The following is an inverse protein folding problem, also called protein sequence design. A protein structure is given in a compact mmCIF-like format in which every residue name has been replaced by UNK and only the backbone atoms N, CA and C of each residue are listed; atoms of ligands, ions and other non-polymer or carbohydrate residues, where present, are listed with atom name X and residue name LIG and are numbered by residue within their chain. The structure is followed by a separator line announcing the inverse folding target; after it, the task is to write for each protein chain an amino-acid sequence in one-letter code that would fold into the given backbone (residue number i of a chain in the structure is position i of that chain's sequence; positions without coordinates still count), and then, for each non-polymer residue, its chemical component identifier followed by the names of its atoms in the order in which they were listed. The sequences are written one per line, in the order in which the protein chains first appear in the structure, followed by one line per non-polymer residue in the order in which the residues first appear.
data_IF_968070090631
#
_entry.id   IF_968070090631
#
_cell.length_a   1.000
_cell.length_b   1.000
_cell.length_c   1.000
_cell.angle_alpha   90.00
_cell.angle_beta   90.00
_cell.angle_gamma   90.00
#
_symmetry.space_group_name_H-M   'P 1'
#
loop_
_entity.id
_entity.type
_entity.pdbx_description
1 polymer ?
#
# COMPACT_ATOMS: atom_id res chain seq x y z
N UNK A 1 11.17 28.94 41.26
CA UNK A 1 11.38 27.35 41.42
C UNK A 1 11.19 26.93 40.04
N UNK A 2 11.70 26.39 38.62
CA UNK A 2 11.26 26.02 37.59
C UNK A 2 12.02 24.32 37.52
N UNK A 3 10.83 23.44 36.77
CA UNK A 3 11.06 22.30 36.74
C UNK A 3 11.40 21.56 35.77
N UNK A 4 12.42 20.92 35.25
CA UNK A 4 13.01 20.79 34.38
C UNK A 4 12.33 18.95 34.19
N UNK A 5 11.37 18.85 32.92
CA UNK A 5 11.18 17.42 32.50
C UNK A 5 12.64 17.05 31.50
N UNK A 6 12.54 16.08 32.21
CA UNK A 6 13.86 15.13 32.07
C UNK A 6 12.81 14.31 30.64
N UNK A 7 13.13 14.08 29.35
CA UNK A 7 12.32 13.14 28.24
C UNK A 7 13.20 12.34 27.78
N UNK A 8 13.26 11.41 28.24
CA UNK A 8 13.46 9.95 27.83
C UNK A 8 13.85 9.71 26.53
N UNK A 9 14.76 9.52 26.03
CA UNK A 9 15.22 9.08 24.54
C UNK A 9 14.41 7.39 23.96
N UNK A 10 13.49 7.21 23.51
CA UNK A 10 13.01 5.89 22.94
C UNK A 10 14.47 5.70 22.67
N UNK A 11 14.54 4.07 22.95
CA UNK A 11 15.79 3.37 22.06
C UNK A 11 15.51 3.33 21.06
N UNK A 12 16.81 3.64 19.75
CA UNK A 12 16.54 3.11 18.87
C UNK A 12 16.12 2.03 18.09
N UNK A 13 14.87 2.55 17.37
CA UNK A 13 14.46 1.29 16.34
C UNK A 13 15.07 0.48 16.04
N UNK A 14 14.85 -0.84 16.20
CA UNK A 14 15.82 -1.85 15.82
C UNK A 14 15.50 -1.79 14.04
N UNK A 15 16.74 -2.01 13.63
CA UNK A 15 16.91 -1.97 12.00
C UNK A 15 15.82 -3.21 11.74
N UNK A 16 14.58 -2.93 11.39
CA UNK A 16 13.59 -3.61 10.78
C UNK A 16 14.42 -4.12 9.13
N UNK A 17 14.79 -4.78 9.19
CA UNK A 17 15.01 -5.39 8.12
C UNK A 17 13.62 -5.47 6.96
N UNK A 18 13.31 -4.62 6.33
CA UNK A 18 12.37 -4.32 5.83
C UNK A 18 12.50 -5.38 4.96
N UNK A 19 11.56 -6.78 4.45
CA UNK A 19 11.51 -7.54 3.82
C UNK A 19 11.57 -7.24 2.45
N UNK A 20 12.86 -8.01 1.77
CA UNK A 20 13.26 -8.28 1.02
C UNK A 20 12.14 -6.94 -0.13
N UNK A 21 12.55 -5.89 -0.90
CA UNK A 21 12.16 -5.66 -2.26
C UNK A 21 11.75 -6.35 -2.45
N UNK A 22 9.79 -6.01 -2.43
CA UNK A 22 8.25 -7.15 -3.10
C UNK A 22 8.91 -6.92 -4.55
N UNK A 23 9.46 -8.31 -5.54
CA UNK A 23 9.22 -7.68 -6.81
C UNK A 23 8.20 -6.53 -7.59
N UNK A 24 8.12 -6.05 -8.32
CA UNK A 24 7.62 -5.29 -9.05
C UNK A 24 6.22 -6.14 -9.83
N UNK A 25 6.20 -7.12 -10.15
CA UNK A 25 5.31 -7.91 -10.98
C UNK A 25 4.41 -8.54 -9.57
N UNK A 26 5.24 -9.03 -8.28
CA UNK A 26 4.64 -9.30 -7.38
C UNK A 26 3.68 -8.22 -6.79
N UNK A 27 3.90 -7.02 -6.58
CA UNK A 27 3.61 -5.73 -6.04
C UNK A 27 2.33 -5.47 -6.79
N UNK A 28 2.29 -5.19 -8.28
CA UNK A 28 1.60 -5.16 -9.08
C UNK A 28 0.19 -6.29 -8.61
N UNK A 29 0.21 -7.49 -8.91
CA UNK A 29 -0.65 -8.45 -8.29
C UNK A 29 -1.20 -8.59 -7.10
N UNK A 30 -0.75 -8.32 -5.98
CA UNK A 30 -1.09 -8.03 -4.70
C UNK A 30 -1.64 -6.40 -5.24
N UNK A 31 -1.42 -5.51 -5.70
CA UNK A 31 -2.20 -4.05 -5.76
C UNK A 31 -3.80 -4.47 -6.80
N UNK A 32 -3.67 -5.38 -7.75
CA UNK A 32 -5.25 -6.26 -8.44
C UNK A 32 -6.18 -6.81 -7.42
N UNK A 33 -5.25 -7.83 -6.64
CA UNK A 33 -6.38 -8.16 -5.51
C UNK A 33 -6.75 -7.28 -4.94
N UNK A 34 -6.07 -6.60 -4.16
CA UNK A 34 -6.59 -5.42 -3.15
C UNK A 34 -7.37 -4.41 -3.68
N UNK A 35 -7.57 -4.15 -5.24
CA UNK A 35 -8.53 -3.19 -5.70
C UNK A 35 -9.95 -4.17 -6.04
N UNK A 36 -9.58 -5.28 -6.07
CA UNK A 36 -10.77 -6.45 -6.45
C UNK A 36 -11.22 -6.25 -4.77
N UNK A 37 -10.54 -6.47 -4.08
CA UNK A 37 -11.10 -6.88 -2.60
C UNK A 37 -12.14 -5.24 -2.09
N UNK A 38 -11.47 -4.20 -2.17
CA UNK A 38 -12.01 -2.96 -2.25
C UNK A 38 -13.16 -2.40 -2.83
N UNK A 39 -13.58 -2.75 -4.35
CA UNK A 39 -14.57 -2.55 -4.90
C UNK A 39 -15.80 -3.71 -4.56
N UNK A 40 -15.02 -5.05 -3.64
CA UNK A 40 -16.62 -6.01 -3.72
C UNK A 40 -17.03 -5.19 -1.90
N UNK A 41 -16.00 -4.79 -1.31
CA UNK A 41 -16.26 -4.54 0.34
C UNK A 41 -17.05 -2.92 0.41
N UNK A 42 -16.93 -1.95 -0.25
CA UNK A 42 -16.91 -1.03 -0.35
C UNK A 42 -18.40 -0.38 -0.81
N UNK A 43 -19.27 0.28 0.21
CA UNK A 43 -20.55 0.63 -0.05
C UNK A 43 -21.26 1.93 -0.66
N UNK A 44 -19.47 2.76 -0.38
CA UNK A 44 -19.74 3.97 -1.23
C UNK A 44 -19.58 3.72 -2.95
N UNK A 45 -20.45 3.55 -4.08
CA UNK A 45 -21.01 3.67 -5.48
C UNK A 45 -18.90 4.54 -6.11
N UNK A 46 -18.89 6.05 -5.41
CA UNK A 46 -17.56 6.42 -6.34
C UNK A 46 -16.60 5.72 -6.28
N UNK A 47 -16.05 5.12 -4.71
CA UNK A 47 -15.28 4.59 -4.51
C UNK A 47 -14.81 3.10 -4.99
N UNK A 48 -16.04 2.74 -5.66
CA UNK A 48 -16.11 1.26 -6.58
C UNK A 48 -15.92 1.41 -7.70
N UNK A 49 -16.47 2.50 -8.58
CA UNK A 49 -15.86 3.23 -9.71
C UNK A 49 -14.67 3.45 -10.08
N UNK A 50 -13.81 3.93 -8.80
CA UNK A 50 -12.66 4.53 -8.72
C UNK A 50 -11.62 3.17 -9.20
N UNK A 51 -11.84 2.41 -7.92
CA UNK A 51 -11.29 1.44 -7.48
C UNK A 51 -11.73 0.30 -8.80
N UNK A 52 -12.32 0.18 -9.67
CA UNK A 52 -12.55 -0.12 -10.91
C UNK A 52 -11.28 0.13 -12.03
N UNK A 53 -11.79 1.56 -12.03
CA UNK A 53 -10.75 2.28 -12.67
C UNK A 53 -9.37 2.22 -13.00
N UNK A 54 -8.96 2.20 -11.29
CA UNK A 54 -7.70 1.84 -11.27
C UNK A 54 -6.89 0.44 -11.91
N UNK A 55 -8.02 -0.38 -11.47
CA UNK A 55 -7.30 -1.97 -11.34
C UNK A 55 -7.32 -1.95 -13.21
N UNK A 56 -8.31 -1.47 -13.95
CA UNK A 56 -8.10 -1.67 -15.42
C UNK A 56 -6.82 -0.94 -16.19
N UNK A 57 -6.80 0.23 -15.69
CA UNK A 57 -5.14 0.51 -15.58
C UNK A 57 -3.87 0.00 -15.60
N UNK A 58 -3.95 -0.33 -14.03
CA UNK A 58 -2.97 -1.47 -13.96
C UNK A 58 -2.77 -2.48 -14.52
N UNK A 59 -3.85 -3.07 -14.86
CA UNK A 59 -3.84 -4.43 -15.52
C UNK A 59 -3.18 -4.29 -16.93
N UNK A 60 -3.83 -3.26 -17.47
CA UNK A 60 -3.23 -2.92 -19.04
C UNK A 60 -2.01 -2.35 -19.15
N UNK A 61 -1.15 -1.76 -18.20
CA UNK A 61 -0.49 -1.23 -17.37
C UNK A 61 0.81 -2.58 -17.66
N UNK A 62 0.29 -3.91 -16.69
CA UNK A 62 1.13 -5.43 -16.63
C UNK A 62 1.31 -5.69 -17.76
N UNK A 63 0.38 -5.95 -18.42
CA UNK A 63 0.13 -6.39 -19.32
C UNK A 63 1.20 -6.25 -20.71
N UNK A 64 0.93 -4.52 -21.06
CA UNK A 64 1.88 -4.14 -21.60
C UNK A 64 3.50 -4.03 -21.64
N UNK A 65 3.82 -4.10 -20.28
CA UNK A 65 4.94 -4.64 -19.68
C UNK A 65 5.23 -6.00 -19.46
N UNK A 66 4.67 -7.02 -20.11
CA UNK A 66 4.55 -8.55 -20.17
C UNK A 66 4.79 -9.01 -21.37
N UNK A 67 5.06 -8.26 -22.80
CA UNK A 67 4.58 -8.32 -24.14
C UNK A 67 5.83 -7.84 -24.72
#
# INVERSE_FOLDING_TARGET
MGVVLQFRLPPPEFDIELPTELDLLSAVDFALRDLSDISRQTDLQAVREQALQCRDMLEAAYLAAAG
#
